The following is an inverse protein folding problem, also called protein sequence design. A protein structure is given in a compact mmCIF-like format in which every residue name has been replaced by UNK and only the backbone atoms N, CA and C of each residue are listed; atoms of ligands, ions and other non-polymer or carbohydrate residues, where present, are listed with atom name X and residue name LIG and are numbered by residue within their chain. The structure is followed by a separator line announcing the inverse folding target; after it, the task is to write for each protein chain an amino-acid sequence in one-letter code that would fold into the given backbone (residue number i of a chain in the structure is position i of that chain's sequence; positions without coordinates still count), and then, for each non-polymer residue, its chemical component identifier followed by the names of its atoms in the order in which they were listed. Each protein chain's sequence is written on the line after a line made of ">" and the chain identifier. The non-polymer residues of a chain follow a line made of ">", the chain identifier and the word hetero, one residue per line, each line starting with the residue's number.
data_IF_860521999577
#
_entry.id   IF_860521999577
#
_cell.length_a   1.000
_cell.length_b   1.000
_cell.length_c   1.000
_cell.angle_alpha   90.00
_cell.angle_beta   90.00
_cell.angle_gamma   90.00
#
_symmetry.space_group_name_H-M   'P 1'
#
loop_
_entity.id
_entity.type
_entity.pdbx_description
1 polymer ?
#
# COMPACT_ATOMS: atom_id res chain seq x y z
N UNK A 1 -9.97 16.95 -5.09
CA UNK A 1 -9.53 15.59 -5.63
C UNK A 1 -10.54 14.57 -6.25
N UNK A 2 -11.20 14.25 -7.15
CA UNK A 2 -11.94 13.13 -6.93
C UNK A 2 -11.40 11.67 -6.75
N UNK A 3 -11.70 11.12 -6.31
CA UNK A 3 -11.92 9.61 -5.50
C UNK A 3 -11.04 9.10 -6.90
N UNK A 4 -11.94 9.03 -8.51
CA UNK A 4 -11.24 8.49 -9.69
C UNK A 4 -9.57 8.50 -9.48
N UNK A 5 -9.50 9.87 -9.15
CA UNK A 5 -7.88 11.06 -9.69
C UNK A 5 -7.08 10.03 -8.56
N UNK A 6 -7.68 10.05 -7.18
CA UNK A 6 -7.29 9.32 -6.09
C UNK A 6 -6.76 7.86 -6.45
N UNK A 7 -7.56 6.97 -6.73
CA UNK A 7 -7.34 6.03 -6.79
C UNK A 7 -6.76 5.47 -7.92
N UNK A 8 -6.84 6.27 -8.99
CA UNK A 8 -6.06 5.96 -10.54
C UNK A 8 -4.11 6.03 -9.87
N UNK A 9 -3.74 7.38 -9.67
CA UNK A 9 -2.85 7.92 -8.63
C UNK A 9 -1.85 6.56 -8.09
N UNK A 10 -3.01 6.22 -7.07
CA UNK A 10 -2.51 5.03 -6.15
C UNK A 10 -2.28 3.78 -6.51
N UNK A 11 -3.07 3.76 -7.40
CA UNK A 11 -2.47 2.56 -8.27
C UNK A 11 -1.66 2.33 -9.00
N UNK A 12 -1.59 3.45 -9.86
CA UNK A 12 -0.16 3.25 -10.47
C UNK A 12 1.49 3.55 -10.01
N UNK A 13 1.25 4.24 -8.72
CA UNK A 13 2.28 4.17 -7.46
C UNK A 13 2.71 2.93 -7.32
N UNK A 14 1.28 2.25 -6.49
CA UNK A 14 1.76 0.68 -5.95
C UNK A 14 2.15 -0.39 -7.05
N UNK A 15 1.59 -0.10 -8.25
CA UNK A 15 1.67 -1.22 -9.35
C UNK A 15 3.59 -0.71 -9.74
N UNK A 16 4.12 0.18 -9.51
CA UNK A 16 5.56 0.88 -10.18
C UNK A 16 5.91 0.23 -8.78
N UNK A 17 5.15 0.16 -7.83
CA UNK A 17 6.73 -0.26 -6.65
C UNK A 17 6.90 -1.56 -7.08
N UNK A 18 5.87 -2.39 -7.28
CA UNK A 18 6.24 -3.74 -7.61
C UNK A 18 6.54 -4.16 -8.32
N UNK A 19 7.13 -3.33 -9.29
CA UNK A 19 7.93 -3.52 -10.78
C UNK A 19 6.92 -4.11 -12.02
N UNK A 20 5.40 -3.68 -12.00
CA UNK A 20 4.69 -3.81 -12.87
C UNK A 20 4.23 -3.32 -13.90
N UNK A 21 4.67 -3.81 -14.58
CA UNK A 21 3.81 -2.86 -16.43
C UNK A 21 2.68 -2.99 -16.45
N UNK A 22 1.63 -1.70 -17.22
CA UNK A 22 0.68 -1.46 -17.49
C UNK A 22 0.18 -2.98 -18.03
N UNK A 23 1.15 -3.94 -18.59
CA UNK A 23 0.50 -4.93 -19.37
C UNK A 23 0.54 -6.38 -18.80
N UNK A 24 1.24 -6.34 -17.78
CA UNK A 24 1.78 -7.72 -16.68
C UNK A 24 0.19 -7.17 -15.48
N UNK A 25 -0.09 -6.24 -15.24
CA UNK A 25 -1.12 -5.90 -14.58
C UNK A 25 -2.56 -6.44 -14.92
N UNK A 26 -2.39 -5.40 -15.91
CA UNK A 26 -3.53 -5.84 -17.04
C UNK A 26 -3.76 -6.85 -17.21
N UNK A 27 -2.99 -7.81 -17.25
CA UNK A 27 -3.04 -9.41 -17.76
C UNK A 27 -3.53 -10.17 -16.38
N UNK A 28 -2.81 -10.02 -15.27
CA UNK A 28 -3.01 -10.61 -14.03
C UNK A 28 -4.58 -10.27 -13.26
N UNK A 29 -5.41 -9.24 -13.62
CA UNK A 29 -6.57 -8.98 -13.25
C UNK A 29 -7.26 -9.14 -14.85
N UNK A 30 -7.18 -9.65 -15.71
CA UNK A 30 -8.19 -10.13 -16.94
C UNK A 30 -8.66 -8.77 -17.17
N UNK A 31 -7.84 -7.64 -17.46
CA UNK A 31 -8.49 -6.90 -18.10
C UNK A 31 -7.85 -5.76 -19.27
N UNK A 32 -8.13 -4.70 -20.09
CA UNK A 32 -6.97 -4.66 -21.37
C UNK A 32 -6.23 -3.97 -20.63
N UNK A 33 -5.40 -3.55 -21.46
CA UNK A 33 -4.26 -2.63 -20.84
C UNK A 33 -4.66 -1.27 -21.24
N UNK A 34 -5.97 -0.52 -22.33
CA UNK A 34 -6.99 0.63 -22.79
C UNK A 34 -7.58 1.08 -21.00
N UNK A 35 -8.35 0.02 -20.44
CA UNK A 35 -9.01 -0.21 -19.23
C UNK A 35 -8.06 0.29 -18.45
N UNK A 36 -7.07 -0.30 -17.90
CA UNK A 36 -6.45 -0.33 -16.96
C UNK A 36 -5.37 1.30 -17.27
N UNK A 37 -4.80 1.64 -18.10
CA UNK A 37 -4.51 3.25 -18.42
C UNK A 37 -5.95 4.16 -18.16
N UNK A 38 -6.85 3.72 -18.63
CA UNK A 38 -7.88 4.48 -18.27
C UNK A 38 -8.49 4.97 -16.53
N UNK A 39 -8.18 4.03 -15.91
CA UNK A 39 -8.34 3.34 -14.42
C UNK A 39 -7.30 4.69 -14.16
N UNK A 40 -6.11 4.44 -14.14
CA UNK A 40 -4.74 5.19 -13.56
C UNK A 40 -4.90 7.08 -13.81
N UNK A 41 -5.37 6.85 -14.85
CA UNK A 41 -5.51 7.86 -15.45
C UNK A 41 -7.04 8.89 -14.90
N UNK A 42 -7.92 8.51 -13.80
CA UNK A 42 -8.98 8.79 -12.76
C UNK A 42 -9.89 8.97 -14.09
N UNK A 43 -10.05 8.17 -15.28
CA UNK A 43 -11.24 8.83 -16.43
C UNK A 43 -12.30 7.52 -15.73
N UNK A 44 -11.82 6.40 -15.09
CA UNK A 44 -12.93 5.04 -15.39
C UNK A 44 -12.63 4.68 -13.73
N UNK A 45 -13.66 4.22 -13.19
CA UNK A 45 -13.66 3.55 -12.16
C UNK A 45 -13.31 1.70 -12.09
N UNK A 46 -13.46 1.58 -10.76
CA UNK A 46 -13.40 -0.16 -10.60
C UNK A 46 -14.83 -0.24 -10.23
N UNK A 47 -15.04 -2.16 -10.60
CA UNK A 47 -15.78 -2.86 -9.76
C UNK A 47 -15.41 -3.44 -8.25
N UNK A 48 -16.59 -3.92 -7.55
CA UNK A 48 -15.52 -4.29 -6.03
C UNK A 48 -14.92 -5.76 -6.73
N UNK A 49 -15.13 -6.49 -7.48
CA UNK A 49 -14.34 -7.61 -7.81
C UNK A 49 -13.23 -7.51 -8.60
N UNK A 50 -13.15 -6.15 -9.20
CA UNK A 50 -11.98 -5.50 -9.83
C UNK A 50 -10.94 -4.87 -8.70
N UNK A 51 -11.83 -4.97 -7.86
CA UNK A 51 -10.96 -3.91 -6.37
C UNK A 51 -10.00 -5.27 -6.12
N UNK A 52 -10.57 -5.99 -5.50
CA UNK A 52 -10.28 -7.13 -4.97
C UNK A 52 -9.16 -8.05 -5.87
N UNK A 53 -9.31 -8.18 -7.10
CA UNK A 53 -8.07 -8.25 -7.89
C UNK A 53 -6.69 -7.89 -7.50
N UNK A 54 -7.20 -6.02 -8.08
CA UNK A 54 -5.79 -5.41 -8.12
C UNK A 54 -4.95 -5.36 -6.51
N UNK A 55 -6.00 -5.83 -5.70
CA UNK A 55 -5.22 -5.36 -4.43
C UNK A 55 -3.92 -7.05 -3.96
N UNK A 56 -5.08 -8.08 -4.27
CA UNK A 56 -4.34 -9.12 -4.28
C UNK A 56 -3.35 -9.56 -5.28
N UNK A 57 -3.30 -8.90 -6.58
CA UNK A 57 -2.01 -9.02 -7.49
C UNK A 57 -0.83 -7.93 -7.32
N UNK A 58 -1.11 -6.64 -6.51
CA UNK A 58 -0.20 -5.78 -6.36
C UNK A 58 0.27 -6.08 -4.76
N UNK A 59 -0.44 -7.28 -4.17
CA UNK A 59 -0.22 -7.17 -2.46
C UNK A 59 -0.44 -6.17 -1.78
N UNK A 60 -1.42 -5.00 -1.71
CA UNK A 60 -1.68 -4.28 -0.31
C UNK A 60 -3.03 -4.14 -0.54
N UNK A 61 -3.28 -3.89 0.96
CA UNK A 61 -5.01 -3.75 1.46
C UNK A 61 -5.74 -2.95 0.55
N UNK A 62 -6.69 -2.67 -0.06
CA UNK A 62 -7.36 -2.34 -0.75
C UNK A 62 -7.92 -1.00 -0.60
N UNK A 63 -7.41 -0.47 0.54
CA UNK A 63 -7.92 0.75 1.54
C UNK A 63 -6.70 1.43 1.24
N UNK A 64 -5.48 1.26 0.63
CA UNK A 64 -4.35 2.06 0.75
C UNK A 64 -4.44 2.83 -0.74
N UNK A 65 -5.80 2.13 -1.67
CA UNK A 65 -5.62 2.83 -2.81
C UNK A 65 -6.48 4.38 -2.86
N UNK A 66 -6.76 4.60 -1.78
CA UNK A 66 -8.10 5.40 -1.13
C UNK A 66 -7.42 6.69 -0.57
N UNK A 67 -6.06 6.60 -0.32
CA UNK A 67 -5.44 7.00 0.72
C UNK A 67 -4.83 8.37 0.28
N UNK A 68 -5.28 9.60 0.18
CA UNK A 68 -4.43 10.81 -0.61
C UNK A 68 -2.87 11.41 0.23
N UNK A 69 -2.23 11.13 -0.94
CA UNK A 69 -0.97 11.75 0.06
C UNK A 69 -0.49 12.72 0.32
N UNK A 70 -1.38 13.98 0.04
CA UNK A 70 -1.29 15.23 0.19
C UNK A 70 -1.91 15.31 2.21
N UNK A 71 -2.75 14.75 2.43
CA UNK A 71 -3.70 14.43 3.38
C UNK A 71 -2.88 13.83 4.48
N UNK A 72 -2.14 12.84 4.05
CA UNK A 72 -1.09 12.08 5.09
C UNK A 72 -0.06 12.95 5.38
N UNK A 73 0.86 13.65 4.57
CA UNK A 73 1.57 14.94 4.40
C UNK A 73 1.26 15.90 5.62
N UNK A 74 0.41 16.09 5.63
CA UNK A 74 -0.43 17.54 6.54
C UNK A 74 -0.42 16.79 7.90
N UNK A 75 0.29 15.57 8.24
CA UNK A 75 0.06 15.00 9.67
C UNK A 75 2.05 14.42 9.45
N UNK A 76 2.70 15.10 9.25
CA UNK A 76 4.47 14.86 9.55
C UNK A 76 4.68 14.98 11.20
N UNK A 77 3.70 15.58 12.08
CA UNK A 77 4.04 15.22 13.71
C UNK A 77 3.31 13.95 13.85
N UNK A 78 1.89 13.67 13.25
CA UNK A 78 1.63 12.37 13.46
C UNK A 78 2.61 10.87 12.99
N UNK A 79 2.87 10.92 11.68
CA UNK A 79 3.74 9.89 11.32
C UNK A 79 5.11 9.96 11.86
N UNK A 80 5.58 10.95 12.35
CA UNK A 80 6.76 10.68 13.50
C UNK A 80 6.52 9.75 14.79
N UNK A 81 5.12 10.33 15.14
CA UNK A 81 5.22 9.79 16.71
C UNK A 81 4.60 8.42 16.46
N UNK A 82 4.43 8.13 15.67
CA UNK A 82 3.67 6.76 15.08
C UNK A 82 5.33 5.62 14.75
N UNK A 83 6.28 6.56 14.30
CA UNK A 83 6.98 6.13 13.72
C UNK A 83 8.10 5.93 15.27
N UNK A 84 8.08 6.59 16.18
CA UNK A 84 8.63 6.86 17.51
C UNK A 84 7.87 5.30 18.26
N UNK A 85 6.43 5.19 17.94
CA UNK A 85 5.43 3.74 18.96
C UNK A 85 6.63 2.98 18.37
N UNK A 86 6.61 2.99 17.17
CA UNK A 86 6.86 1.82 16.37
C UNK A 86 8.47 1.15 17.16
N UNK A 87 9.11 2.21 16.90
CA UNK A 87 10.60 2.06 17.51
C UNK A 87 10.84 1.64 18.60
N UNK A 88 10.08 1.78 19.72
CA UNK A 88 10.28 2.02 21.52
C UNK A 88 9.50 0.54 21.35
N UNK A 89 8.55 0.02 20.81
CA UNK A 89 7.88 -1.24 20.78
C UNK A 89 9.02 -2.10 20.34
N UNK A 90 9.27 -2.03 19.15
CA UNK A 90 10.14 -2.98 18.54
C UNK A 90 11.25 -2.83 19.48
N UNK A 91 11.82 -2.15 19.93
CA UNK A 91 13.14 -2.19 20.98
C UNK A 91 12.83 -2.78 22.52
N UNK A 92 11.74 -2.75 22.66
CA UNK A 92 11.38 -3.44 23.66
C UNK A 92 11.03 -5.22 23.79
N UNK A 93 10.61 -5.22 22.79
CA UNK A 93 10.49 -6.83 21.93
C UNK A 93 12.20 -7.15 21.52
N UNK A 94 12.81 -6.41 21.40
CA UNK A 94 14.13 -7.15 20.96
C UNK A 94 14.67 -7.31 22.71
N UNK A 95 14.45 -6.69 23.65
CA UNK A 95 14.97 -6.68 24.98
C UNK A 95 14.95 -7.69 25.77
N UNK A 96 13.33 -8.32 25.35
CA UNK A 96 12.53 -9.06 25.75
C UNK A 96 13.09 -10.16 25.22
N UNK A 97 13.24 -10.43 24.07
CA UNK A 97 13.93 -12.15 23.73
C UNK A 97 15.30 -12.10 24.04
N UNK A 98 15.90 -10.91 24.30
CA UNK A 98 17.82 -11.35 24.54
C UNK A 98 17.53 -11.72 26.28
N UNK A 99 16.71 -11.16 26.88
CA UNK A 99 16.54 -11.57 28.30
C UNK A 99 16.00 -13.06 28.41
N UNK A 100 15.40 -13.39 27.29
CA UNK A 100 14.57 -14.72 27.67
C UNK A 100 15.80 -15.85 27.29
N UNK A 101 16.62 -15.39 26.12
CA UNK A 101 17.62 -15.95 25.40
C UNK A 101 19.14 -16.08 26.37
N UNK A 102 18.97 -15.32 27.47
CA UNK A 102 19.89 -14.99 28.87
C UNK A 102 19.97 -15.88 29.67
N UNK A 103 18.34 -16.12 30.21
CA UNK A 103 17.79 -17.04 31.06
C UNK A 103 17.96 -18.39 30.79
N UNK A 104 18.00 -18.61 28.82
CA UNK A 104 17.58 -20.11 29.10
C UNK A 104 19.28 -20.78 28.08
N UNK A 105 20.23 -19.67 28.69
CA UNK A 105 21.94 -20.21 28.09
C UNK A 105 22.89 -19.99 29.25
N UNK A 106 22.92 -21.75 29.71
CA UNK A 106 23.32 -21.95 30.65
C UNK A 106 24.48 -22.31 30.50
#
# INVERSE_FOLDING_TARGET
>A
MSIKAVFGENLKFYRKEKHLSQEQLSEKVDISVKHLSSIERGLNFVSADLLEKLAFSINVPAFYFFIHKREFFYNDVMLKTIDNIIEKQLAKAIEEIKSDMRQNNY
#
